data_IF_864608136560
#
_entry.id   IF_864608136560
#
_cell.length_a   1.000
_cell.length_b   1.000
_cell.length_c   1.000
_cell.angle_alpha   90.00
_cell.angle_beta   90.00
_cell.angle_gamma   90.00
#
_symmetry.space_group_name_H-M   'P 1'
#
loop_
_entity.id
_entity.type
_entity.pdbx_description
1 polymer ?
#
# COMPACT_ATOMS: atom_id res chain seq x y z
N UNK A 1 49.53 49.57 -32.46
CA UNK A 1 49.87 49.58 -30.78
C UNK A 1 48.38 48.91 -30.92
N UNK A 2 48.05 47.82 -29.82
CA UNK A 2 46.96 47.45 -29.62
C UNK A 2 45.54 47.36 -30.52
N UNK A 3 45.26 46.26 -30.72
CA UNK A 3 44.50 45.30 -29.84
C UNK A 3 43.13 45.08 -30.29
N UNK A 4 42.30 43.82 -30.55
CA UNK A 4 41.21 43.13 -29.54
C UNK A 4 39.43 44.11 -30.56
N UNK A 5 38.55 43.59 -30.82
CA UNK A 5 37.92 41.97 -29.99
C UNK A 5 36.87 41.69 -31.38
N UNK A 6 36.65 40.51 -31.14
CA UNK A 6 35.70 39.69 -31.41
C UNK A 6 34.40 39.90 -31.39
N UNK A 7 33.07 39.63 -32.15
CA UNK A 7 31.96 39.09 -31.56
C UNK A 7 31.54 37.98 -32.77
N UNK A 8 31.25 36.79 -32.47
CA UNK A 8 30.92 35.31 -32.72
C UNK A 8 30.01 36.14 -33.55
N UNK A 9 28.58 35.03 -34.22
CA UNK A 9 27.52 34.59 -34.80
C UNK A 9 27.43 33.65 -35.48
N UNK A 10 27.21 32.69 -34.78
CA UNK A 10 26.71 31.01 -34.89
C UNK A 10 25.50 31.14 -35.99
N UNK A 11 25.67 30.61 -37.27
CA UNK A 11 24.61 29.82 -38.43
C UNK A 11 24.44 28.14 -37.82
N UNK A 12 22.92 28.09 -37.14
CA UNK A 12 22.83 26.73 -37.29
C UNK A 12 22.26 26.05 -38.26
N UNK A 13 23.34 25.12 -39.00
CA UNK A 13 22.78 24.60 -40.01
C UNK A 13 22.81 22.97 -39.65
N UNK A 14 21.48 22.18 -38.85
CA UNK A 14 20.58 21.23 -39.27
C UNK A 14 20.99 20.49 -40.31
N UNK A 15 22.17 19.24 -39.99
CA UNK A 15 21.67 18.16 -41.04
C UNK A 15 21.14 16.82 -40.78
N UNK A 16 20.50 16.37 -42.14
CA UNK A 16 19.13 15.46 -41.78
C UNK A 16 20.02 13.78 -41.12
N UNK A 17 19.84 13.39 -40.44
CA UNK A 17 20.34 12.56 -39.65
C UNK A 17 19.35 11.31 -40.81
N UNK A 18 20.37 10.37 -41.45
CA UNK A 18 20.02 9.35 -42.05
C UNK A 18 20.04 7.87 -40.84
N UNK A 19 18.58 7.78 -40.73
CA UNK A 19 18.51 6.47 -40.02
C UNK A 19 17.96 5.45 -41.30
N UNK A 20 18.74 4.49 -41.37
CA UNK A 20 18.99 3.12 -41.95
C UNK A 20 20.08 2.48 -42.19
N UNK A 21 21.05 1.81 -41.15
CA UNK A 21 22.42 1.02 -41.14
C UNK A 21 22.76 0.22 -40.10
N UNK A 22 22.92 -0.95 -40.02
CA UNK A 22 23.89 -1.26 -39.00
C UNK A 22 23.21 -1.70 -38.01
N UNK A 23 21.90 -2.51 -37.80
CA UNK A 23 21.82 -3.37 -36.43
C UNK A 23 20.95 -4.73 -36.92
N UNK A 24 22.53 -5.49 -37.41
CA UNK A 24 22.80 -6.74 -37.53
C UNK A 24 24.10 -7.35 -37.21
N UNK A 25 25.17 -6.75 -36.36
CA UNK A 25 26.41 -6.89 -36.56
C UNK A 25 27.53 -6.91 -35.21
N UNK A 26 26.43 -6.91 -34.13
CA UNK A 26 27.34 -7.15 -33.08
C UNK A 26 26.85 -7.84 -31.64
N UNK A 27 26.22 -9.21 -32.10
CA UNK A 27 26.51 -10.26 -31.01
C UNK A 27 27.83 -10.47 -30.87
N UNK A 28 28.84 -9.52 -30.47
CA UNK A 28 30.09 -10.21 -29.49
C UNK A 28 29.95 -10.72 -28.40
N UNK A 29 30.24 -12.27 -28.64
CA UNK A 29 30.28 -13.36 -27.33
C UNK A 29 30.39 -12.55 -26.02
N UNK A 30 29.48 -12.11 -25.32
CA UNK A 30 29.74 -11.28 -23.98
C UNK A 30 29.89 -12.21 -23.02
N UNK A 31 30.62 -12.17 -22.75
CA UNK A 31 31.40 -13.26 -21.89
C UNK A 31 30.72 -12.88 -20.60
N UNK A 32 29.56 -13.83 -20.24
CA UNK A 32 28.53 -13.09 -19.25
C UNK A 32 29.39 -13.26 -17.49
N UNK A 33 30.01 -12.11 -17.08
CA UNK A 33 30.68 -12.13 -15.97
C UNK A 33 29.76 -13.02 -14.49
N UNK A 34 28.98 -12.50 -14.80
CA UNK A 34 28.22 -12.36 -12.92
C UNK A 34 26.93 -13.47 -13.15
N UNK A 35 26.20 -13.15 -14.30
CA UNK A 35 24.82 -13.84 -14.39
C UNK A 35 24.66 -15.11 -15.13
N UNK A 36 24.23 -16.19 -14.67
CA UNK A 36 23.81 -17.72 -15.51
C UNK A 36 22.90 -16.75 -16.60
N UNK A 37 23.17 -17.85 -17.93
CA UNK A 37 22.03 -17.56 -19.12
C UNK A 37 20.46 -17.62 -18.42
N UNK A 38 19.92 -18.27 -17.62
CA UNK A 38 18.91 -18.40 -16.62
C UNK A 38 18.61 -16.83 -16.01
N UNK A 39 19.28 -16.35 -15.74
CA UNK A 39 18.99 -14.94 -15.15
C UNK A 39 19.26 -14.10 -16.35
N UNK A 40 20.30 -14.07 -17.07
CA UNK A 40 20.03 -12.86 -18.20
C UNK A 40 18.41 -13.08 -19.19
N UNK A 41 18.14 -14.56 -19.35
CA UNK A 41 16.91 -14.51 -20.23
C UNK A 41 15.81 -14.13 -19.02
N UNK A 42 15.71 -14.62 -18.10
CA UNK A 42 14.78 -13.73 -17.18
C UNK A 42 15.02 -12.38 -16.97
N UNK A 43 15.58 -11.76 -17.16
CA UNK A 43 15.75 -10.21 -16.81
C UNK A 43 15.69 -9.55 -18.17
N UNK A 44 16.10 -10.06 -19.45
CA UNK A 44 15.33 -9.55 -20.45
C UNK A 44 14.29 -10.06 -20.81
N UNK A 45 13.47 -11.09 -20.75
CA UNK A 45 11.65 -10.89 -20.72
C UNK A 45 11.16 -10.50 -20.05
N UNK A 46 11.60 -10.19 -18.66
CA UNK A 46 11.15 -8.69 -18.30
C UNK A 46 11.17 -7.57 -18.34
N UNK A 47 11.76 -7.09 -19.50
CA UNK A 47 11.83 -5.76 -19.93
C UNK A 47 11.16 -5.72 -21.08
N UNK A 48 10.64 -7.15 -21.54
CA UNK A 48 9.53 -7.16 -22.32
C UNK A 48 8.34 -6.77 -21.71
N UNK A 49 8.01 -6.46 -20.84
CA UNK A 49 6.91 -6.27 -20.16
C UNK A 49 7.04 -5.15 -19.45
N UNK A 50 5.72 -4.10 -19.51
CA UNK A 50 5.04 -3.10 -19.17
C UNK A 50 5.76 -3.17 -17.54
N UNK A 51 6.91 -2.63 -17.23
CA UNK A 51 7.45 -2.12 -15.76
C UNK A 51 7.77 -0.92 -15.74
N UNK A 52 7.30 -0.30 -14.36
CA UNK A 52 7.82 0.84 -13.42
C UNK A 52 9.58 1.13 -14.34
N UNK A 53 9.51 2.71 -14.53
CA UNK A 53 10.82 2.56 -14.80
C UNK A 53 11.79 2.30 -14.00
N UNK A 54 11.75 2.64 -12.60
CA UNK A 54 12.09 1.99 -11.41
C UNK A 54 12.73 0.68 -11.42
N UNK A 55 11.85 0.00 -12.23
CA UNK A 55 11.94 -1.78 -12.09
C UNK A 55 13.18 -1.91 -12.97
N UNK A 56 12.93 -1.13 -14.49
CA UNK A 56 13.41 -1.71 -15.93
C UNK A 56 14.85 -0.74 -15.37
N UNK A 57 15.23 -0.09 -14.71
CA UNK A 57 16.60 0.56 -14.65
C UNK A 57 16.85 -0.35 -13.52
N UNK A 58 16.67 -0.98 -12.45
CA UNK A 58 17.32 -2.19 -11.74
C UNK A 58 17.67 -3.20 -12.89
N UNK A 59 17.14 -3.73 -13.52
CA UNK A 59 17.69 -4.54 -14.85
C UNK A 59 18.79 -4.66 -15.54
N UNK A 60 18.43 -3.19 -16.00
CA UNK A 60 19.41 -2.59 -17.08
C UNK A 60 20.73 -2.65 -16.17
N UNK A 61 20.75 -2.04 -14.58
CA UNK A 61 21.77 -2.26 -14.03
C UNK A 61 22.64 -3.57 -13.80
N UNK A 62 21.80 -4.72 -13.48
CA UNK A 62 22.03 -5.92 -13.74
C UNK A 62 23.23 -6.40 -14.87
N UNK A 63 22.17 -5.77 -16.29
CA UNK A 63 22.40 -6.87 -17.05
C UNK A 63 23.87 -5.33 -18.13
N UNK A 64 24.39 -4.38 -17.34
CA UNK A 64 25.48 -3.73 -17.66
C UNK A 64 26.55 -4.20 -17.13
N UNK A 65 26.25 -4.22 -15.67
CA UNK A 65 27.14 -5.31 -14.80
C UNK A 65 27.61 -6.09 -15.30
N UNK A 66 26.71 -7.35 -15.91
CA UNK A 66 27.01 -8.64 -16.43
C UNK A 66 28.02 -8.47 -17.36
N UNK A 67 27.91 -7.51 -18.44
CA UNK A 67 28.60 -6.80 -19.34
C UNK A 67 30.06 -6.36 -19.35
N UNK A 68 30.42 -6.57 -17.90
CA UNK A 68 31.50 -5.97 -17.43
C UNK A 68 31.84 -4.48 -17.07
N UNK A 69 30.79 -3.26 -17.34
CA UNK A 69 30.21 -1.97 -17.05
C UNK A 69 30.90 -1.85 -15.50
N UNK A 70 31.74 -0.86 -15.49
CA UNK A 70 31.86 -0.26 -14.04
C UNK A 70 30.94 0.98 -13.88
N UNK A 71 31.02 1.02 -12.40
CA UNK A 71 29.70 1.73 -12.05
C UNK A 71 30.15 2.98 -12.58
N UNK A 72 30.51 3.62 -13.07
CA UNK A 72 30.44 4.99 -13.34
C UNK A 72 30.04 5.00 -14.78
N UNK A 73 30.21 3.75 -15.36
CA UNK A 73 29.82 3.96 -17.10
C UNK A 73 28.48 4.02 -16.77
N UNK A 74 27.57 2.95 -15.89
CA UNK A 74 26.58 2.73 -15.46
C UNK A 74 25.71 4.14 -15.15
N UNK A 75 26.17 4.82 -13.71
CA UNK A 75 25.30 6.24 -13.97
C UNK A 75 25.23 7.04 -14.56
N UNK A 76 26.78 6.63 -16.06
CA UNK A 76 26.26 8.04 -16.80
C UNK A 76 25.92 7.24 -17.96
N UNK A 77 25.40 6.25 -17.75
CA UNK A 77 24.12 5.65 -19.41
C UNK A 77 22.85 5.68 -18.07
N UNK A 78 22.73 5.38 -17.25
CA UNK A 78 21.35 5.90 -16.68
C UNK A 78 21.05 6.75 -16.40
N UNK A 79 21.66 7.29 -16.16
CA UNK A 79 21.68 8.83 -15.25
C UNK A 79 20.88 8.46 -13.54
N UNK A 80 21.78 7.41 -13.14
CA UNK A 80 20.68 7.14 -12.12
C UNK A 80 22.05 7.20 -11.19
N UNK A 81 22.00 7.30 -9.46
CA UNK A 81 22.63 7.67 -8.49
C UNK A 81 23.64 6.32 -7.73
N UNK A 82 25.11 6.46 -8.11
CA UNK A 82 25.92 6.02 -7.52
C UNK A 82 25.76 4.56 -6.74
N UNK A 83 24.49 5.20 -5.51
CA UNK A 83 24.53 4.13 -4.59
C UNK A 83 23.26 2.68 -5.31
N UNK A 84 22.05 3.25 -5.82
CA UNK A 84 21.51 2.51 -6.82
C UNK A 84 22.16 1.60 -7.29
N UNK A 85 22.69 1.69 -8.03
CA UNK A 85 23.96 1.34 -9.14
C UNK A 85 25.03 0.30 -8.08
N UNK A 86 25.52 0.70 -7.30
CA UNK A 86 26.35 -0.11 -6.21
C UNK A 86 25.70 -1.30 -5.52
N UNK A 87 24.47 -1.24 -5.31
CA UNK A 87 23.19 -2.12 -4.73
C UNK A 87 23.19 -3.17 -5.51
N UNK A 88 22.24 -2.49 -6.78
CA UNK A 88 22.24 -4.12 -7.85
C UNK A 88 23.00 -4.41 -8.48
N UNK A 89 24.04 -3.92 -8.85
CA UNK A 89 25.82 -4.61 -8.86
C UNK A 89 26.01 -5.58 -8.21
N UNK A 90 25.63 -5.07 -6.83
CA UNK A 90 26.02 -6.40 -5.73
C UNK A 90 25.29 -7.67 -5.81
N UNK A 91 23.80 -7.61 -5.79
CA UNK A 91 23.04 -8.59 -6.14
C UNK A 91 23.16 -8.93 -7.50
N UNK A 92 23.74 -9.06 -9.00
CA UNK A 92 24.11 -9.44 -9.65
C UNK A 92 25.11 -10.07 -9.54
N UNK A 93 26.02 -9.72 -8.50
CA UNK A 93 27.32 -10.49 -7.92
C UNK A 93 27.35 -11.49 -7.33
N UNK A 94 26.44 -11.68 -6.82
CA UNK A 94 25.94 -12.58 -5.47
C UNK A 94 25.08 -13.51 -5.95
N UNK A 95 24.81 -13.28 -7.33
CA UNK A 95 24.19 -14.69 -8.16
C UNK A 95 22.12 -14.54 -7.39
N UNK A 96 22.15 -13.21 -6.64
CA UNK A 96 20.95 -13.14 -6.67
C UNK A 96 19.95 -12.40 -7.39
N UNK A 97 20.56 -12.61 -8.64
CA UNK A 97 19.71 -11.48 -9.89
C UNK A 97 18.43 -12.00 -10.27
N UNK A 98 17.68 -13.12 -9.94
CA UNK A 98 16.35 -13.45 -9.87
C UNK A 98 15.38 -13.05 -9.14
N UNK A 99 16.10 -12.73 -7.52
CA UNK A 99 15.22 -11.93 -6.75
C UNK A 99 14.76 -10.51 -6.82
N UNK A 100 15.31 -9.52 -8.55
CA UNK A 100 14.82 -8.21 -8.18
C UNK A 100 13.96 -7.79 -8.21
N UNK A 101 12.53 -8.44 -8.28
CA UNK A 101 11.22 -8.15 -7.76
C UNK A 101 11.09 -8.01 -5.97
N UNK A 102 11.95 -9.01 -5.35
CA UNK A 102 11.74 -8.89 -3.94
C UNK A 102 11.99 -7.81 -3.22
N UNK A 103 12.16 -6.78 -3.93
CA UNK A 103 12.59 -5.59 -3.12
C UNK A 103 11.70 -4.46 -3.69
N UNK A 104 10.40 -4.56 -3.08
CA UNK A 104 9.38 -3.55 -3.95
C UNK A 104 10.22 -2.09 -3.66
N UNK A 105 9.14 -1.65 -4.73
CA UNK A 105 9.96 0.52 -4.52
C UNK A 105 8.83 0.77 -3.19
N UNK A 106 9.27 1.59 -2.55
CA UNK A 106 8.87 2.71 -2.01
C UNK A 106 8.14 1.52 -0.20
N UNK A 107 6.98 2.53 0.50
CA UNK A 107 6.21 1.71 1.68
C UNK A 107 6.02 0.54 1.12
N UNK A 108 6.20 -0.92 1.86
CA UNK A 108 5.08 -2.08 1.87
C UNK A 108 4.17 -1.55 1.65
N UNK A 109 3.04 -2.11 0.90
CA UNK A 109 1.61 -1.83 0.81
C UNK A 109 1.15 -2.83 2.11
N UNK A 110 0.55 -2.02 3.24
CA UNK A 110 -0.10 -3.01 4.15
C UNK A 110 -1.13 -4.06 4.15
N UNK A 111 -1.58 -4.19 2.87
CA UNK A 111 -2.42 -4.51 2.13
C UNK A 111 -2.08 -5.17 0.79
N UNK A 112 -1.88 -6.87 1.36
CA UNK A 112 -2.01 -7.29 0.22
C UNK A 112 -3.05 -7.78 -0.77
N UNK A 113 -2.68 -7.80 -2.20
CA UNK A 113 -3.72 -8.86 -2.83
C UNK A 113 -4.43 -9.81 -2.30
N UNK A 114 -3.13 -10.31 -1.64
CA UNK A 114 -4.58 -11.78 -0.92
C UNK A 114 -5.09 -11.47 0.12
N UNK A 115 -5.15 -10.26 0.54
CA UNK A 115 -5.96 -9.70 2.18
C UNK A 115 -6.87 -9.40 1.34
N UNK A 116 -6.81 -8.76 0.34
CA UNK A 116 -8.22 -8.10 -0.67
C UNK A 116 -9.11 -9.30 -1.23
N UNK A 117 -8.84 -10.39 -1.67
CA UNK A 117 -9.10 -11.19 -2.27
C UNK A 117 -10.48 -11.71 -0.92
N UNK A 118 -9.45 -11.76 0.11
CA UNK A 118 -10.00 -12.66 1.35
C UNK A 118 -11.07 -11.49 1.96
N UNK A 119 -10.74 -10.50 1.80
CA UNK A 119 -11.78 -9.77 2.28
C UNK A 119 -13.43 -9.43 1.21
N UNK A 120 -12.67 -9.78 -0.03
CA UNK A 120 -14.02 -10.24 -1.23
C UNK A 120 -14.74 -10.99 -0.66
N UNK A 121 -14.00 -12.21 -0.54
CA UNK A 121 -14.79 -13.03 0.09
C UNK A 121 -15.88 -13.75 1.22
N UNK A 122 -15.14 -12.79 2.49
CA UNK A 122 -15.88 -12.41 3.49
C UNK A 122 -17.22 -11.60 3.60
N UNK A 123 -17.17 -10.87 2.50
CA UNK A 123 -18.30 -9.76 2.39
C UNK A 123 -19.26 -10.76 1.98
N UNK A 124 -19.54 -11.56 0.78
CA UNK A 124 -20.17 -12.65 0.10
C UNK A 124 -20.82 -13.77 0.88
N UNK A 125 -19.80 -13.90 2.17
CA UNK A 125 -20.16 -15.09 3.22
C UNK A 125 -21.06 -14.39 4.07
N UNK A 126 -21.58 -15.12 5.22
CA UNK A 126 -22.69 -15.13 6.12
C UNK A 126 -21.38 -15.18 7.24
N UNK A 127 -21.46 -13.95 8.10
CA UNK A 127 -20.50 -14.37 9.39
C UNK A 127 -21.01 -15.39 10.45
N UNK A 128 -22.06 -16.04 10.32
CA UNK A 128 -22.57 -17.28 11.22
C UNK A 128 -21.73 -18.80 10.26
N UNK A 129 -21.42 -18.62 8.92
CA UNK A 129 -20.19 -19.43 8.68
C UNK A 129 -18.86 -19.49 9.61
N UNK A 130 -18.80 -18.66 10.15
CA UNK A 130 -17.02 -18.40 10.80
C UNK A 130 -18.22 -18.00 12.17
N UNK A 131 -18.97 -18.61 12.93
CA UNK A 131 -19.13 -18.79 14.13
C UNK A 131 -19.93 -17.61 14.79
N UNK A 132 -19.61 -16.56 13.99
CA UNK A 132 -20.40 -15.56 14.62
C UNK A 132 -22.18 -15.11 14.84
N UNK A 133 -22.82 -14.50 15.99
CA UNK A 133 -23.92 -14.66 16.39
C UNK A 133 -24.95 -13.80 15.03
N UNK A 134 -24.10 -12.78 14.28
CA UNK A 134 -24.68 -11.45 13.92
C UNK A 134 -24.84 -12.33 12.44
N UNK A 135 -25.62 -11.84 11.47
CA UNK A 135 -26.20 -11.91 10.57
C UNK A 135 -25.85 -11.19 9.35
N UNK A 136 -24.62 -9.82 9.56
CA UNK A 136 -24.15 -9.10 8.70
C UNK A 136 -22.67 -8.30 9.13
N UNK A 137 -21.68 -8.38 8.45
CA UNK A 137 -20.44 -8.03 8.67
C UNK A 137 -20.50 -6.50 8.69
N UNK A 138 -19.94 -5.99 9.86
CA UNK A 138 -19.56 -4.42 10.16
C UNK A 138 -18.28 -4.71 10.19
N UNK A 139 -17.68 -3.26 9.49
CA UNK A 139 -16.20 -2.55 9.72
C UNK A 139 -15.04 -3.29 10.47
N UNK A 140 -15.86 -2.87 11.78
CA UNK A 140 -15.26 -3.45 13.11
C UNK A 140 -15.00 -5.07 13.42
N UNK A 141 -15.30 -5.82 13.03
CA UNK A 141 -15.55 -7.15 12.91
C UNK A 141 -15.33 -7.97 11.93
N UNK A 142 -15.21 -7.32 10.54
CA UNK A 142 -14.38 -7.56 9.24
C UNK A 142 -12.82 -7.67 9.96
N UNK A 143 -12.50 -6.03 10.50
CA UNK A 143 -10.85 -6.12 10.81
C UNK A 143 -10.43 -6.73 12.13
N UNK A 144 -11.29 -7.21 12.80
CA UNK A 144 -10.73 -8.45 14.12
C UNK A 144 -11.07 -9.31 13.24
N UNK A 145 -11.35 -10.01 12.35
CA UNK A 145 -11.61 -11.11 11.75
C UNK A 145 -10.45 -11.67 11.24
N UNK A 146 -9.91 -10.62 10.03
CA UNK A 146 -8.19 -10.33 9.47
C UNK A 146 -7.28 -10.13 9.60
N UNK A 147 -7.70 -9.31 11.21
CA UNK A 147 -6.39 -9.44 12.22
C UNK A 147 -5.88 -10.63 12.68
N UNK A 148 -6.75 -11.40 12.83
CA UNK A 148 -6.98 -12.72 13.58
C UNK A 148 -6.11 -13.90 12.41
N UNK A 149 -6.57 -13.76 11.01
CA UNK A 149 -6.02 -14.29 9.85
C UNK A 149 -4.74 -14.26 9.23
N UNK A 150 -4.42 -12.94 9.22
CA UNK A 150 -3.03 -12.00 8.86
C UNK A 150 -2.40 -11.51 9.28
N UNK A 151 -2.67 -11.23 10.69
CA UNK A 151 -1.59 -10.76 11.85
C UNK A 151 -1.78 -9.14 11.38
N UNK A 152 -2.59 -8.73 10.64
CA UNK A 152 -2.53 -7.22 9.87
C UNK A 152 -4.00 -6.32 10.73
N UNK A 153 -3.41 -5.40 11.50
CA UNK A 153 -4.47 -4.33 11.94
C UNK A 153 -4.33 -3.02 10.97
N UNK A 154 -5.44 -2.99 10.52
CA UNK A 154 -6.08 -1.97 9.99
C UNK A 154 -6.81 -0.70 10.08
N UNK A 155 -6.85 0.47 10.13
CA UNK A 155 -8.09 1.36 10.73
C UNK A 155 -8.77 1.15 9.88
N UNK A 156 -10.21 1.04 10.93
CA UNK A 156 -11.42 1.28 10.11
C UNK A 156 -11.77 2.08 9.38
N UNK A 157 -11.18 3.48 8.95
CA UNK A 157 -11.30 4.30 8.31
C UNK A 157 -10.65 3.99 6.87
N UNK A 158 -9.35 2.90 7.41
CA UNK A 158 -8.71 2.34 6.15
C UNK A 158 -9.21 1.26 5.41
N UNK A 159 -10.12 0.52 6.46
CA UNK A 159 -11.20 -0.82 6.01
C UNK A 159 -12.17 -0.42 4.96
N UNK A 160 -12.88 1.15 5.66
CA UNK A 160 -13.59 1.98 4.56
C UNK A 160 -13.36 1.78 3.09
N UNK A 161 -12.55 2.70 2.82
CA UNK A 161 -11.29 3.21 1.58
C UNK A 161 -11.11 1.93 0.77
N UNK A 162 -11.05 0.86 1.41
CA UNK A 162 -10.74 -0.40 0.34
C UNK A 162 -11.64 -1.04 -0.06
N UNK A 163 -12.85 -1.13 1.16
CA UNK A 163 -14.00 -1.47 0.53
C UNK A 163 -14.81 -0.54 -0.29
N UNK A 164 -14.43 0.61 -0.51
CA UNK A 164 -14.86 1.84 -1.61
C UNK A 164 -14.52 1.91 -2.51
N UNK A 165 -12.60 1.21 -2.77
CA UNK A 165 -12.52 1.56 -4.04
C UNK A 165 -12.37 0.18 -4.57
N UNK A 166 -13.02 -1.13 -4.15
CA UNK A 166 -13.27 -2.65 -4.70
C UNK A 166 -15.14 -2.29 -4.92
N UNK A 167 -15.39 -0.78 -4.91
CA UNK A 167 -17.00 -1.21 -4.81
C UNK A 167 -18.05 -1.40 -4.29
N UNK A 168 -17.55 -2.05 -3.18
CA UNK A 168 -18.46 -2.85 -2.17
C UNK A 168 -18.85 -2.27 -1.39
N UNK A 169 -18.72 -0.67 -1.28
CA UNK A 169 -19.51 0.13 -0.04
C UNK A 169 -20.86 0.57 0.11
N UNK A 170 -21.73 -0.87 -0.29
CA UNK A 170 -22.96 -0.89 0.34
C UNK A 170 -23.19 -1.99 1.32
N UNK A 171 -22.42 -1.27 2.31
CA UNK A 171 -23.02 -2.12 3.80
C UNK A 171 -24.88 -1.44 3.99
N UNK A 172 -25.58 -1.74 3.93
CA UNK A 172 -27.09 -1.12 4.21
C UNK A 172 -27.11 -0.45 5.76
N UNK A 173 -27.35 0.91 5.45
CA UNK A 173 -27.24 1.46 6.94
C UNK A 173 -28.73 0.41 7.57
N UNK A 174 -28.16 0.08 8.87
CA UNK A 174 -29.24 -0.26 10.00
C UNK A 174 -30.40 0.49 9.44
N UNK A 175 -31.83 0.46 8.63
CA UNK A 175 -32.66 0.56 8.86
C UNK A 175 -33.63 0.75 10.20
N UNK A 176 -33.35 2.11 10.60
CA UNK A 176 -34.04 2.20 12.01
C UNK A 176 -35.51 1.79 11.53
N UNK A 177 -35.48 0.12 11.97
CA UNK A 177 -37.50 0.01 11.83
C UNK A 177 -37.88 1.15 12.76
N UNK A 178 -38.90 1.86 12.03
CA UNK A 178 -39.68 2.78 13.40
C UNK A 178 -41.14 2.18 13.61
N UNK A 179 -40.89 1.21 14.46
CA UNK A 179 -42.00 0.83 15.52
C UNK A 179 -43.33 1.97 15.48
N UNK A 180 -44.23 1.75 14.65
CA UNK A 180 -45.24 2.71 14.65
C UNK A 180 -46.46 1.70 14.91
N UNK A 181 -46.76 2.13 16.11
CA UNK A 181 -48.00 2.03 16.44
C UNK A 181 -49.23 0.65 16.50
N UNK A 182 -49.46 0.07 18.12
CA UNK A 182 -51.23 -0.44 17.71
C UNK A 182 -50.66 -1.96 18.84
N UNK A 183 -50.67 -1.17 20.19
CA UNK A 183 -51.69 -1.67 20.71
C UNK A 183 -51.57 -1.89 22.22
N UNK A 184 -53.28 -0.83 22.79
CA UNK A 184 -53.61 -0.48 23.94
C UNK A 184 -52.74 -1.05 25.32
N UNK A 185 -52.28 -0.56 25.96
CA UNK A 185 -52.43 -0.97 27.58
C UNK A 185 -52.13 0.42 28.68
N UNK A 186 -53.48 0.42 28.77
CA UNK A 186 -53.71 1.45 30.23
C UNK A 186 -52.38 0.85 31.72
N UNK A 187 -52.28 1.99 31.95
CA UNK A 187 -51.14 2.38 32.64
C UNK A 187 -50.75 3.46 32.60
N UNK A 188 -51.16 4.57 33.77
CA UNK A 188 -50.99 5.71 34.31
C UNK A 188 -49.68 5.56 33.98
N UNK A 189 -48.82 6.62 33.76
CA UNK A 189 -47.26 6.74 33.65
C UNK A 189 -46.88 7.79 34.41
N UNK A 190 -46.84 7.90 35.48
CA UNK A 190 -46.39 9.42 36.29
C UNK A 190 -45.18 9.69 36.32
N UNK A 191 -45.45 10.90 35.27
CA UNK A 191 -43.99 12.12 34.56
C UNK A 191 -43.89 12.53 35.62
N UNK A 192 -41.84 12.88 35.61
CA UNK A 192 -41.50 13.61 36.47
C UNK A 192 -42.10 15.12 36.88
N UNK A 193 -42.57 15.19 35.94
CA UNK A 193 -43.41 16.32 35.89
C UNK A 193 -44.54 16.73 37.37
N UNK A 194 -45.24 14.98 37.36
CA UNK A 194 -46.13 15.41 38.19
C UNK A 194 -45.45 15.10 40.38
N UNK A 195 -44.55 14.81 39.96
CA UNK A 195 -43.97 15.35 41.57
C UNK A 195 -43.87 16.72 41.77
N UNK A 196 -45.05 16.89 42.75
CA UNK A 196 -45.82 17.94 43.31
C UNK A 196 -44.23 18.25 44.59
N UNK A 197 -43.48 18.90 44.55
CA UNK A 197 -42.25 18.75 45.56
C UNK A 197 -43.56 19.46 46.56
N UNK A 198 -43.73 18.87 47.44
CA UNK A 198 -44.07 19.37 48.98
C UNK A 198 -42.85 19.79 49.77
N UNK A 199 -42.84 21.23 49.87
CA UNK A 199 -41.72 21.65 51.12
C UNK A 199 -42.35 20.70 52.42
N UNK A 200 -41.48 20.68 53.11
CA UNK A 200 -41.98 20.55 54.79
C UNK A 200 -40.49 19.26 55.31
N UNK A 201 -40.07 20.85 55.87
CA UNK A 201 -38.70 20.54 56.75
C UNK A 201 -39.18 19.34 57.98
N UNK A 202 -38.43 18.56 57.83
CA UNK A 202 -37.64 17.99 59.26
C UNK A 202 -36.03 17.24 59.37
N UNK A 203 -34.92 17.73 60.13
CA UNK A 203 -33.94 16.91 60.60
C UNK A 203 -33.12 15.73 60.25
N UNK A 204 -32.18 16.04 59.89
CA UNK A 204 -30.94 14.74 60.41
C UNK A 204 -30.67 13.51 60.03
N UNK A 205 -29.84 12.91 59.38
CA UNK A 205 -29.70 11.69 59.06
C UNK A 205 -28.68 11.38 58.05
N UNK A 206 -27.22 12.56 58.21
CA UNK A 206 -26.23 12.38 57.24
C UNK A 206 -25.27 10.91 57.63
N UNK A 207 -25.49 10.19 56.82
CA UNK A 207 -24.71 9.25 57.01
C UNK A 207 -23.45 8.77 55.57
N UNK A 208 -22.68 9.82 56.09
CA UNK A 208 -21.15 9.42 55.11
C UNK A 208 -20.22 8.37 55.70
N UNK A 209 -20.52 7.32 54.82
CA UNK A 209 -19.48 6.38 54.82
C UNK A 209 -18.61 6.41 53.73
N UNK A 210 -17.00 7.04 54.42
CA UNK A 210 -15.72 6.52 53.55
C UNK A 210 -14.60 6.32 54.79
N UNK A 211 -13.64 5.59 53.99
CA UNK A 211 -12.89 3.99 55.16
C UNK A 211 -11.27 4.39 55.61
N UNK A 212 -11.03 3.16 55.76
CA UNK A 212 -9.40 3.34 56.50
C UNK A 212 -9.34 2.97 57.72
N UNK A 213 -9.22 2.06 58.24
CA UNK A 213 -7.86 1.28 59.25
C UNK A 213 -8.16 -0.29 59.72
N UNK A 214 -7.40 -0.93 58.91
CA UNK A 214 -6.36 -1.84 60.02
C UNK A 214 -6.36 -1.87 61.56
N UNK A 215 -6.65 -2.98 62.16
CA UNK A 215 -5.91 -3.32 62.83
C UNK A 215 -6.73 -5.12 63.28
#
# INVERSE_FOLDING_TARGET
>A
MNVKTAQFRAVVHRKPIDMNNEQGKEAKILKSHYLTPFQSKLLQKSLEEDLHESYRQRIQIMLLADQGKSQTEICHTLGCCAATVRHWMHIARSGMAHQWQDCPIGRPKAVNEKYLDRLKELINQSPRDYGYSFRRWTVNWLNKHLAKEFGIELSNRHLQRLLKEMGLSTIPKRTKVKSASGREKDGHSILISDLKSANGSESNGFWLFNPSNMA
#
